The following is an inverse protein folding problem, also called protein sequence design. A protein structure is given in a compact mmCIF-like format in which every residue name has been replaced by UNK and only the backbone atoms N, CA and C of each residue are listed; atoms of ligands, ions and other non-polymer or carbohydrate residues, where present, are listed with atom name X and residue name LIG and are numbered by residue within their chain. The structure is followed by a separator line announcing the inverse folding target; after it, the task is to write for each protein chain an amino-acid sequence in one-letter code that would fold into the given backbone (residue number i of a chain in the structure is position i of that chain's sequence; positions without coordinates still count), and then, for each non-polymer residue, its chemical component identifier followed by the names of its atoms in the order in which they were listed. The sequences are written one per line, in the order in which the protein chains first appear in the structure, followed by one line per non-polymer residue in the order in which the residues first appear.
data_IF_778534612155
#
_entry.id   IF_778534612155
#
_cell.length_a   1.000
_cell.length_b   1.000
_cell.length_c   1.000
_cell.angle_alpha   90.00
_cell.angle_beta   90.00
_cell.angle_gamma   90.00
#
_symmetry.space_group_name_H-M   'P 1'
#
loop_
_entity.id
_entity.type
_entity.pdbx_description
1 polymer ?
#
# COMPACT_ATOMS: atom_id res chain seq x y z
N UNK A 1 -17.80 4.99 14.54
CA UNK A 1 -17.17 5.22 12.89
C UNK A 1 -15.91 5.20 12.30
N UNK A 2 -15.39 4.27 12.27
CA UNK A 2 -14.12 4.25 12.08
C UNK A 2 -13.84 5.14 10.89
N UNK A 3 -13.01 5.86 10.45
CA UNK A 3 -12.02 6.86 9.47
C UNK A 3 -11.51 6.02 8.86
N UNK A 4 -12.20 5.62 7.41
CA UNK A 4 -11.46 4.97 6.61
C UNK A 4 -9.95 5.23 5.84
N UNK A 5 -9.06 3.90 5.84
CA UNK A 5 -7.57 4.31 5.71
C UNK A 5 -6.94 5.09 4.03
N UNK A 6 -6.79 6.12 3.94
CA UNK A 6 -6.46 6.15 2.27
C UNK A 6 -5.04 6.24 2.23
N UNK A 7 -4.60 5.90 1.19
CA UNK A 7 -3.17 5.97 0.41
C UNK A 7 -3.29 6.47 -0.67
N UNK A 8 -2.55 7.29 -1.05
CA UNK A 8 -2.58 8.33 -1.96
C UNK A 8 -0.80 8.62 -2.52
N UNK A 9 -0.19 7.85 -3.86
CA UNK A 9 1.05 7.74 -4.13
C UNK A 9 1.64 9.15 -4.90
N UNK A 10 2.62 9.98 -4.81
CA UNK A 10 3.14 10.96 -5.65
C UNK A 10 4.68 10.73 -5.96
N UNK A 11 4.47 11.20 -7.61
CA UNK A 11 3.84 11.72 -8.57
C UNK A 11 3.09 10.74 -8.86
N UNK A 12 1.57 11.00 -9.32
CA UNK A 12 0.74 10.36 -10.02
C UNK A 12 1.06 9.49 -11.56
N UNK A 13 2.33 9.96 -11.98
CA UNK A 13 2.71 9.67 -13.00
C UNK A 13 3.53 7.58 -12.63
N UNK A 14 2.47 7.54 -14.24
CA UNK A 14 2.81 5.85 -13.92
C UNK A 14 4.33 5.40 -14.21
N UNK A 15 4.93 5.78 -14.71
CA UNK A 15 6.50 5.43 -15.02
C UNK A 15 7.27 6.27 -14.35
N UNK A 16 8.27 5.90 -13.08
CA UNK A 16 8.96 6.28 -12.80
C UNK A 16 11.15 5.50 -13.57
N UNK A 17 11.97 6.04 -13.09
CA UNK A 17 12.87 5.42 -13.17
C UNK A 17 13.51 5.15 -12.13
N UNK A 18 14.67 3.76 -11.95
CA UNK A 18 14.93 3.29 -10.98
C UNK A 18 15.89 4.08 -10.42
N UNK A 19 15.63 4.55 -8.63
CA UNK A 19 15.96 5.30 -7.79
C UNK A 19 15.58 7.41 -7.85
N UNK A 20 14.26 6.86 -8.83
CA UNK A 20 13.61 8.25 -8.20
C UNK A 20 12.57 8.61 -6.94
N UNK A 21 13.10 9.57 -6.81
CA UNK A 21 12.14 9.47 -5.23
C UNK A 21 10.65 9.95 -5.49
N UNK A 22 10.06 8.96 -4.78
CA UNK A 22 8.56 8.81 -4.14
C UNK A 22 7.78 9.61 -3.01
N UNK A 23 6.50 9.71 -2.90
CA UNK A 23 6.44 10.61 -1.69
C UNK A 23 4.67 9.50 -1.60
N UNK A 24 4.34 9.04 -0.50
CA UNK A 24 3.16 8.25 0.05
C UNK A 24 2.44 9.11 1.13
N UNK A 25 1.54 9.54 0.35
CA UNK A 25 0.46 10.02 1.59
C UNK A 25 -0.19 9.39 2.67
N UNK A 26 -0.23 9.27 3.46
CA UNK A 26 -1.15 8.39 4.23
C UNK A 26 -2.18 9.44 5.25
N UNK A 27 -3.53 8.86 5.35
CA UNK A 27 -4.68 9.66 6.29
C UNK A 27 -5.51 8.66 6.62
N UNK A 28 -5.18 8.73 8.56
CA UNK A 28 -6.03 7.79 8.67
C UNK A 28 -6.59 8.42 10.21
N UNK A 29 -7.15 7.39 11.28
CA UNK A 29 -7.20 8.07 12.28
C UNK A 29 -6.11 8.63 13.47
N UNK A 30 -6.36 9.35 14.08
CA UNK A 30 -4.92 9.40 15.34
C UNK A 30 -5.02 8.53 16.30
N UNK A 31 -3.00 8.19 16.40
CA UNK A 31 -2.53 7.40 17.18
C UNK A 31 -2.60 5.39 16.83
N UNK A 32 -3.02 5.80 14.79
CA UNK A 32 -3.27 4.36 14.31
C UNK A 32 -1.52 4.31 14.10
N UNK A 33 -1.05 2.99 14.40
CA UNK A 33 -0.13 1.90 14.06
C UNK A 33 -0.21 1.63 12.52
N UNK A 34 0.88 1.83 11.67
CA UNK A 34 0.60 1.08 10.38
C UNK A 34 2.12 0.93 9.85
N UNK A 35 1.88 -0.41 9.72
CA UNK A 35 3.01 -1.15 9.11
C UNK A 35 2.71 -1.17 7.59
N UNK A 36 4.12 -1.15 6.70
CA UNK A 36 4.22 -0.77 5.26
C UNK A 36 4.86 -1.56 4.58
N UNK A 37 4.71 -2.49 3.52
CA UNK A 37 5.61 -3.14 2.75
C UNK A 37 5.48 -2.81 0.68
N UNK A 38 6.37 -2.47 0.41
CA UNK A 38 6.35 -2.63 -0.62
C UNK A 38 6.73 -3.95 -1.73
N UNK A 39 6.18 -4.67 -2.41
CA UNK A 39 6.32 -5.82 -3.13
C UNK A 39 6.15 -5.76 -4.90
N UNK A 40 7.31 -6.26 -5.31
CA UNK A 40 7.30 -6.67 -6.50
C UNK A 40 6.26 -7.26 -6.84
N UNK A 41 5.76 -6.78 -7.96
CA UNK A 41 4.74 -7.37 -8.73
C UNK A 41 4.42 -8.76 -9.37
N UNK A 42 5.87 -9.35 -9.84
CA UNK A 42 6.43 -10.64 -10.23
C UNK A 42 6.21 -11.54 -9.46
N UNK A 43 6.34 -11.08 -7.93
CA UNK A 43 5.98 -11.85 -6.69
C UNK A 43 4.82 -12.64 -6.41
N UNK A 44 3.56 -11.54 -6.71
CA UNK A 44 2.32 -12.02 -6.40
C UNK A 44 1.66 -12.53 -7.76
N UNK A 45 2.49 -12.55 -8.74
CA UNK A 45 1.77 -12.98 -10.17
C UNK A 45 2.37 -15.06 -9.64
N UNK A 46 3.42 -14.89 -9.17
CA UNK A 46 3.60 -16.29 -8.86
C UNK A 46 2.80 -17.30 -7.67
N UNK A 47 2.70 -16.45 -6.81
CA UNK A 47 1.63 -16.67 -5.85
C UNK A 47 1.53 -15.33 -4.97
N UNK A 48 -0.12 -15.25 -4.56
CA UNK A 48 -1.01 -14.70 -3.70
C UNK A 48 -1.59 -14.88 -2.94
N UNK A 49 -1.86 -16.30 -2.51
CA UNK A 49 -2.50 -17.11 -1.86
C UNK A 49 -2.50 -17.13 -0.34
N UNK A 50 -1.35 -16.43 0.21
CA UNK A 50 -0.84 -16.19 1.51
C UNK A 50 -1.20 -14.42 1.57
N UNK A 51 -1.36 -13.87 0.88
CA UNK A 51 -1.75 -12.52 0.59
C UNK A 51 -2.87 -11.99 1.47
N UNK A 52 -2.89 -11.37 2.78
CA UNK A 52 -4.17 -11.52 3.56
C UNK A 52 -5.00 -10.18 2.94
N UNK A 53 -6.26 -10.48 2.91
CA UNK A 53 -7.10 -9.68 2.29
C UNK A 53 -8.26 -8.97 3.40
N UNK A 54 -8.82 -7.76 3.18
CA UNK A 54 -9.74 -7.55 4.19
C UNK A 54 -11.32 -8.56 4.21
N UNK A 55 -11.43 -9.11 3.37
CA UNK A 55 -12.56 -10.08 3.04
C UNK A 55 -11.67 -11.60 4.05
N UNK A 56 -10.22 -11.50 4.32
CA UNK A 56 -10.49 -12.69 5.15
C UNK A 56 -9.91 -12.45 6.62
N UNK A 57 -10.28 -11.51 7.32
CA UNK A 57 -9.92 -10.33 8.57
C UNK A 57 -11.10 -10.47 9.14
N UNK A 58 -12.14 -10.84 8.64
CA UNK A 58 -13.52 -10.93 9.54
C UNK A 58 -14.54 -11.57 8.81
#
# INVERSE_FOLDING_TARGET
MSLPIKLELQPHTVIVKPGDAANLTVKGPSGMCMGFNVVDKALLLLNNDNVLKEDEIF
#
